data_IF_572859943158
#
_entry.id   IF_572859943158
#
_cell.length_a   1.000
_cell.length_b   1.000
_cell.length_c   1.000
_cell.angle_alpha   90.00
_cell.angle_beta   90.00
_cell.angle_gamma   90.00
#
_symmetry.space_group_name_H-M   'P 1'
#
loop_
_entity.id
_entity.type
_entity.pdbx_description
1 polymer ?
#
# COMPACT_ATOMS: atom_id res chain seq x y z
N UNK A 1 -10.83 52.05 -27.97
CA UNK A 1 -10.59 50.91 -28.09
C UNK A 1 -9.80 50.17 -27.19
N UNK A 2 -8.26 50.12 -27.13
CA UNK A 2 -7.34 49.71 -26.40
C UNK A 2 -7.71 49.89 -24.65
N UNK A 3 -8.41 50.91 -24.36
CA UNK A 3 -9.14 51.14 -23.05
C UNK A 3 -9.81 49.63 -22.30
N UNK A 4 -10.80 49.43 -23.31
CA UNK A 4 -12.03 48.47 -22.92
C UNK A 4 -11.48 47.15 -23.36
N UNK A 5 -10.44 46.78 -24.36
CA UNK A 5 -10.06 45.39 -24.29
C UNK A 5 -8.77 45.19 -23.20
N UNK A 6 -8.36 46.18 -22.52
CA UNK A 6 -7.31 46.45 -20.92
C UNK A 6 -8.31 46.17 -19.88
N UNK A 7 -9.80 46.60 -20.01
CA UNK A 7 -10.80 46.12 -19.17
C UNK A 7 -11.50 44.81 -18.93
N UNK A 8 -11.18 44.34 -20.16
CA UNK A 8 -11.91 42.67 -20.69
C UNK A 8 -11.10 41.55 -20.19
N UNK A 9 -9.70 42.18 -20.62
CA UNK A 9 -8.47 41.33 -20.31
C UNK A 9 -8.23 41.00 -18.57
N UNK A 10 -8.65 42.24 -18.03
CA UNK A 10 -8.13 42.63 -16.66
C UNK A 10 -9.23 41.63 -15.85
N UNK A 11 -10.52 41.82 -16.43
CA UNK A 11 -11.54 40.76 -15.95
C UNK A 11 -11.80 39.55 -16.03
N UNK A 12 -10.65 39.37 -17.30
CA UNK A 12 -10.78 37.51 -17.17
C UNK A 12 -9.58 37.17 -16.47
N UNK A 13 -8.71 37.82 -16.24
CA UNK A 13 -7.38 37.35 -15.35
C UNK A 13 -8.26 37.06 -13.74
N UNK A 14 -8.82 38.40 -13.23
CA UNK A 14 -9.49 38.19 -11.93
C UNK A 14 -10.25 36.65 -11.93
N UNK A 15 -11.05 36.82 -12.74
CA UNK A 15 -11.90 35.40 -12.95
C UNK A 15 -11.06 34.00 -12.82
N UNK A 16 -10.43 33.88 -13.59
CA UNK A 16 -9.29 32.93 -13.53
C UNK A 16 -8.63 32.07 -12.55
N UNK A 17 -7.93 33.77 -11.80
CA UNK A 17 -7.07 33.60 -10.56
C UNK A 17 -8.05 33.04 -9.40
N UNK A 18 -9.71 33.33 -9.42
CA UNK A 18 -10.35 32.75 -8.21
C UNK A 18 -10.68 31.62 -8.89
N UNK A 19 -11.04 31.07 -10.53
CA UNK A 19 -11.41 29.51 -10.01
C UNK A 19 -9.85 29.07 -9.83
N UNK A 20 -8.89 29.24 -10.09
CA UNK A 20 -7.34 28.04 -10.24
C UNK A 20 -7.58 28.50 -8.30
N UNK A 21 -7.71 29.34 -7.59
CA UNK A 21 -7.89 28.89 -6.34
C UNK A 21 -8.88 28.02 -5.64
N UNK A 22 -10.28 28.33 -5.97
CA UNK A 22 -11.48 27.31 -6.10
C UNK A 22 -10.88 25.91 -6.25
N UNK A 23 -10.40 25.68 -7.46
CA UNK A 23 -9.93 24.15 -7.54
C UNK A 23 -8.68 23.59 -6.88
N UNK A 24 -7.47 24.59 -6.61
CA UNK A 24 -6.52 24.34 -4.76
C UNK A 24 -7.64 24.20 -4.10
N UNK A 25 -8.24 24.68 -3.73
CA UNK A 25 -9.13 24.33 -2.23
C UNK A 25 -9.69 22.99 -2.65
N UNK A 26 -10.74 22.43 -3.24
CA UNK A 26 -11.03 21.23 -3.75
C UNK A 26 -9.56 20.24 -3.86
N UNK A 27 -9.04 20.37 -4.45
CA UNK A 27 -8.08 19.77 -4.62
C UNK A 27 -7.31 19.14 -3.01
N UNK A 28 -6.65 20.10 -2.14
CA UNK A 28 -6.56 19.96 -0.91
C UNK A 28 -7.67 19.33 -0.19
N UNK A 29 -8.69 19.43 0.00
CA UNK A 29 -10.03 18.95 0.38
C UNK A 29 -9.89 17.30 -0.10
N UNK A 30 -9.89 17.07 -1.51
CA UNK A 30 -9.71 16.03 -1.93
C UNK A 30 -8.83 15.01 -1.31
N UNK A 31 -7.58 16.05 -1.52
CA UNK A 31 -6.27 14.74 -0.70
C UNK A 31 -6.22 14.93 0.76
N UNK A 32 -6.69 15.88 1.11
CA UNK A 32 -7.22 15.63 2.81
C UNK A 32 -7.89 14.42 3.34
N UNK A 33 -9.20 13.91 2.43
CA UNK A 33 -10.02 12.97 2.48
C UNK A 33 -8.88 11.54 1.75
N UNK A 34 -8.57 11.97 0.84
CA UNK A 34 -7.81 10.58 0.95
C UNK A 34 -6.79 10.52 1.63
N UNK A 35 -6.04 11.03 2.32
CA UNK A 35 -4.99 10.83 3.49
C UNK A 35 -5.38 10.24 4.29
N UNK A 36 -6.55 9.88 4.33
CA UNK A 36 -7.76 8.88 5.49
C UNK A 36 -7.89 7.79 4.79
N UNK A 37 -7.90 7.38 3.24
CA UNK A 37 -7.90 6.38 2.92
C UNK A 37 -6.89 5.81 2.25
N UNK A 38 -5.73 6.08 1.79
CA UNK A 38 -4.54 5.66 1.32
C UNK A 38 -3.00 5.35 1.63
N UNK A 39 -3.11 6.22 3.06
CA UNK A 39 -2.36 6.19 4.32
C UNK A 39 -3.25 5.51 5.20
N UNK A 40 -2.58 4.55 5.85
CA UNK A 40 -3.01 3.21 6.85
C UNK A 40 -4.09 2.97 6.55
N UNK A 41 -4.51 2.00 5.90
CA UNK A 41 -4.11 0.60 6.34
C UNK A 41 -2.91 0.55 6.93
N UNK A 42 -2.83 0.70 8.13
CA UNK A 42 -2.38 0.09 9.69
C UNK A 42 -3.62 -0.50 9.89
N UNK A 43 -3.41 -1.89 9.65
CA UNK A 43 -4.64 -2.84 10.13
C UNK A 43 -3.93 -3.05 11.61
N UNK A 44 -4.96 -2.60 12.70
CA UNK A 44 -4.55 -2.73 14.14
C UNK A 44 -4.04 -3.70 14.03
N UNK A 45 -3.37 -4.14 15.19
CA UNK A 45 -2.78 -5.11 15.45
C UNK A 45 -4.06 -6.11 15.73
N UNK A 46 -5.45 -5.65 15.76
CA UNK A 46 -6.76 -6.68 15.41
C UNK A 46 -7.19 -6.94 14.63
N UNK A 47 -6.79 -6.05 13.42
CA UNK A 47 -7.14 -6.57 12.33
C UNK A 47 -5.99 -7.14 11.37
N UNK A 48 -5.39 -7.92 11.81
CA UNK A 48 -4.47 -8.12 11.06
C UNK A 48 -5.17 -9.96 11.17
N UNK A 49 -5.55 -10.52 9.62
CA UNK A 49 -5.97 -11.56 9.57
C UNK A 49 -4.78 -12.86 10.23
N UNK A 50 -6.08 -13.82 11.35
CA UNK A 50 -4.87 -14.93 12.14
C UNK A 50 -4.26 -15.35 10.38
N UNK A 51 -2.80 -15.11 10.32
CA UNK A 51 -2.23 -15.96 9.51
C UNK A 51 -2.79 -17.49 9.58
N UNK A 52 -2.73 -17.83 7.99
CA UNK A 52 -3.19 -19.84 8.34
C UNK A 52 -1.75 -20.48 7.81
N UNK A 53 -1.73 -21.74 8.30
CA UNK A 53 -0.55 -22.45 7.52
C UNK A 53 -0.18 -22.51 6.13
N UNK A 54 0.86 -22.90 5.69
CA UNK A 54 0.75 -23.48 4.25
C UNK A 54 1.51 -24.40 4.08
N UNK A 55 0.85 -25.42 4.15
CA UNK A 55 0.91 -26.74 3.95
C UNK A 55 1.98 -27.20 2.53
N UNK A 56 2.06 -26.57 1.90
CA UNK A 56 2.64 -26.73 0.70
C UNK A 56 2.08 -26.95 -0.59
N UNK A 57 0.70 -26.53 -0.60
CA UNK A 57 -0.22 -27.47 -1.76
C UNK A 57 0.36 -26.23 -2.93
N UNK A 58 0.81 -27.45 -4.30
CA UNK A 58 1.34 -27.23 -5.50
C UNK A 58 0.04 -26.30 -6.59
N UNK A 59 -0.36 -25.38 -6.58
CA UNK A 59 -0.70 -24.33 -6.66
C UNK A 59 -0.80 -23.03 -6.88
N UNK A 60 -1.16 -22.37 -7.62
CA UNK A 60 -0.54 -21.21 -8.09
C UNK A 60 -1.18 -20.15 -7.02
N UNK A 61 -2.67 -20.33 -7.31
CA UNK A 61 -3.62 -19.38 -6.24
C UNK A 61 -3.61 -19.51 -5.12
N UNK A 62 -3.21 -20.82 -4.13
CA UNK A 62 -3.04 -21.33 -2.97
C UNK A 62 -1.50 -20.77 -2.61
N UNK A 63 -0.68 -20.09 -3.37
CA UNK A 63 0.90 -19.57 -3.13
C UNK A 63 0.76 -17.96 -3.31
N UNK A 64 -0.04 -18.10 -4.36
CA UNK A 64 -0.25 -16.11 -4.48
C UNK A 64 -0.87 -15.94 -3.06
N UNK A 65 -1.86 -16.65 -2.69
CA UNK A 65 -2.81 -15.67 -1.36
C UNK A 65 -2.04 -16.11 -0.45
N UNK A 66 -0.97 -16.87 -0.17
CA UNK A 66 -0.18 -17.18 0.97
C UNK A 66 1.00 -15.78 0.80
N UNK A 67 1.76 -15.68 -0.05
CA UNK A 67 2.12 -14.83 0.14
C UNK A 67 2.32 -13.25 0.03
N UNK A 68 0.32 -12.72 -0.55
CA UNK A 68 -0.58 -11.72 -0.39
C UNK A 68 -0.55 -11.48 1.04
N UNK A 69 -1.09 -12.16 1.72
CA UNK A 69 -1.41 -12.55 3.35
C UNK A 69 -0.09 -11.81 3.91
N UNK A 70 1.18 -12.67 3.11
CA UNK A 70 2.67 -12.39 4.48
C UNK A 70 3.03 -10.63 4.42
N UNK A 71 2.70 -10.46 2.31
CA UNK A 71 3.15 -9.19 2.36
C UNK A 71 2.53 -8.42 3.49
N UNK A 72 0.94 -8.22 3.40
CA UNK A 72 0.15 -7.20 4.21
C UNK A 72 0.14 -7.69 5.67
N UNK A 73 0.75 -8.34 5.99
CA UNK A 73 1.29 -8.71 7.35
C UNK A 73 1.95 -8.14 7.96
N UNK A 74 3.29 -8.34 7.30
CA UNK A 74 4.64 -7.26 7.42
C UNK A 74 4.10 -5.74 7.44
N UNK A 75 3.24 -5.40 6.50
CA UNK A 75 2.83 -4.04 6.37
C UNK A 75 2.05 -3.74 7.59
N UNK A 76 1.72 -4.23 8.04
CA UNK A 76 0.67 -4.28 9.49
C UNK A 76 1.07 -4.17 10.85
N UNK A 77 2.42 -4.89 10.86
CA UNK A 77 3.63 -5.08 11.65
C UNK A 77 4.49 -4.47 11.80
N UNK A 78 4.86 -3.36 10.80
CA UNK A 78 5.87 -2.69 10.21
C UNK A 78 7.32 -3.16 10.30
N UNK A 79 7.23 -4.58 9.50
CA UNK A 79 8.40 -5.79 9.71
C UNK A 79 9.26 -5.04 8.70
N UNK A 80 10.21 -4.34 7.88
CA UNK A 80 10.58 -3.92 7.26
C UNK A 80 12.13 -4.80 6.66
N UNK A 81 12.41 -5.39 7.66
CA UNK A 81 13.82 -5.78 8.00
C UNK A 81 14.00 -7.69 7.32
N UNK A 82 14.54 -7.82 6.49
CA UNK A 82 14.31 -8.98 5.24
C UNK A 82 14.49 -10.21 5.93
N UNK A 83 15.38 -10.13 6.83
CA UNK A 83 15.80 -11.61 7.55
C UNK A 83 14.77 -12.06 8.80
N UNK A 84 14.05 -10.76 9.05
CA UNK A 84 13.26 -11.03 10.02
C UNK A 84 11.73 -11.35 9.59
N UNK A 85 11.77 -10.76 7.95
CA UNK A 85 10.49 -11.22 7.07
C UNK A 85 10.32 -12.80 6.97
N UNK A 86 11.88 -13.13 6.23
CA UNK A 86 11.96 -14.34 5.81
C UNK A 86 11.88 -15.57 7.06
N UNK A 87 12.22 -15.20 8.16
CA UNK A 87 12.24 -16.35 9.59
C UNK A 87 10.88 -16.05 9.67
N UNK A 88 9.74 -15.03 9.59
CA UNK A 88 8.53 -14.94 10.05
C UNK A 88 7.63 -15.65 9.23
N UNK A 89 7.98 -15.79 7.49
CA UNK A 89 7.42 -16.34 6.51
C UNK A 89 7.92 -18.07 7.16
N UNK A 90 8.53 -18.47 7.06
CA UNK A 90 9.24 -19.89 7.62
C UNK A 90 8.21 -20.37 8.94
N UNK A 91 7.79 -19.85 9.52
CA UNK A 91 7.18 -20.17 10.87
C UNK A 91 5.68 -20.60 10.04
N UNK A 92 5.04 -19.97 9.02
CA UNK A 92 3.63 -20.01 8.75
C UNK A 92 3.95 -21.31 7.88
N UNK A 93 5.04 -22.04 6.94
CA UNK A 93 5.15 -22.88 6.90
C UNK A 93 5.57 -24.44 7.07
N UNK A 94 4.13 -25.32 6.91
CA UNK A 94 4.06 -26.65 7.71
C UNK A 94 4.32 -27.89 6.84
N UNK A 95 3.97 -28.95 6.93
CA UNK A 95 4.40 -30.22 6.11
C UNK A 95 5.51 -30.11 5.03
N UNK A 96 4.91 -30.33 4.15
CA UNK A 96 5.55 -30.27 2.62
C UNK A 96 6.84 -29.10 2.18
N UNK A 97 6.22 -28.26 2.62
CA UNK A 97 6.88 -26.57 2.56
C UNK A 97 7.81 -26.30 3.63
N UNK A 98 7.55 -26.98 4.92
CA UNK A 98 8.53 -26.56 5.58
C UNK A 98 10.21 -27.17 5.36
N UNK A 99 9.73 -29.11 5.09
CA UNK A 99 10.40 -29.50 4.77
C UNK A 99 11.50 -29.33 3.74
N UNK A 100 10.77 -28.80 2.54
CA UNK A 100 11.32 -28.15 1.67
C UNK A 100 12.33 -26.72 1.74
N UNK A 101 11.58 -26.09 2.85
CA UNK A 101 12.99 -24.78 3.16
C UNK A 101 13.58 -25.13 4.12
N UNK A 102 13.77 -26.01 4.52
CA UNK A 102 14.85 -26.56 5.93
C UNK A 102 15.66 -27.23 4.51
N UNK A 103 15.42 -28.04 3.45
CA UNK A 103 16.47 -28.43 2.64
C UNK A 103 17.31 -27.07 2.27
N UNK A 104 16.64 -26.41 1.83
CA UNK A 104 17.05 -25.32 1.17
C UNK A 104 18.22 -24.75 1.91
N UNK A 105 17.66 -24.46 3.25
CA UNK A 105 18.92 -23.96 3.89
C UNK A 105 19.69 -24.65 4.43
N UNK A 106 19.68 -26.01 4.60
CA UNK A 106 20.92 -26.80 5.55
C UNK A 106 21.72 -26.95 4.03
N UNK A 107 21.26 -26.86 2.49
CA UNK A 107 22.63 -27.04 1.51
C UNK A 107 23.36 -25.68 1.39
N UNK A 108 23.32 -24.67 2.35
CA UNK A 108 23.92 -23.53 2.59
C UNK A 108 25.48 -23.56 3.76
N UNK A 109 25.32 -25.09 4.28
CA UNK A 109 26.26 -24.82 5.53
C UNK A 109 27.30 -25.66 4.23
#
# INVERSE_FOLDING_TARGET
MVKALKEETMAMTIILSIRIEELEGALALCRAAMGKKVASAVLSNKDVPKLKEFLGTRSICVVDNFLWRMKNYFSAKDIADDEVKVNTDSMFLIDIALLWWQGRTTDKM
#
